data_IF_500344246711
#
_entry.id   IF_500344246711
#
_cell.length_a   1.000
_cell.length_b   1.000
_cell.length_c   1.000
_cell.angle_alpha   90.00
_cell.angle_beta   90.00
_cell.angle_gamma   90.00
#
_symmetry.space_group_name_H-M   'P 1'
#
loop_
_entity.id
_entity.type
_entity.pdbx_description
1 polymer ?
#
# COMPACT_ATOMS: atom_id res chain seq x y z
N UNK A 1 45.63 36.87 0.95
CA UNK A 1 44.81 36.33 -0.62
C UNK A 1 44.10 34.83 -0.24
N UNK A 2 44.79 34.48 0.72
CA UNK A 2 44.34 33.00 1.49
C UNK A 2 43.05 33.13 1.94
N UNK A 3 42.72 34.66 2.62
CA UNK A 3 40.99 34.21 3.18
C UNK A 3 40.28 34.17 2.43
N UNK A 4 40.50 34.93 0.83
CA UNK A 4 39.10 35.37 0.03
C UNK A 4 39.04 33.12 -0.70
N UNK A 5 40.02 32.73 -0.54
CA UNK A 5 39.72 31.37 -1.60
C UNK A 5 39.00 30.50 -0.62
N UNK A 6 39.25 30.09 0.86
CA UNK A 6 38.43 29.54 1.75
C UNK A 6 36.91 29.92 1.55
N UNK A 7 36.92 31.32 2.19
CA UNK A 7 35.08 31.71 1.97
C UNK A 7 34.75 31.18 1.02
N UNK A 8 34.94 31.21 -0.80
CA UNK A 8 34.70 30.81 -1.98
C UNK A 8 34.49 29.14 -1.44
N UNK A 9 35.39 28.37 -1.21
CA UNK A 9 35.25 26.91 -0.66
C UNK A 9 33.93 27.00 0.01
N UNK A 10 34.33 27.20 1.27
CA UNK A 10 32.61 26.98 2.59
C UNK A 10 31.44 27.43 1.59
N UNK A 11 31.93 28.58 1.37
CA UNK A 11 30.34 28.93 0.20
C UNK A 11 29.79 28.26 -0.96
N UNK A 12 30.80 27.48 -1.60
CA UNK A 12 30.36 26.65 -2.43
C UNK A 12 30.49 25.55 -1.65
N UNK A 13 30.45 24.97 -0.69
CA UNK A 13 30.21 23.57 0.09
C UNK A 13 28.42 23.77 0.63
N UNK A 14 28.52 24.88 1.55
CA UNK A 14 27.52 25.53 2.02
C UNK A 14 26.10 25.07 1.15
N UNK A 15 26.64 25.93 -0.41
CA UNK A 15 24.96 26.04 -1.62
C UNK A 15 25.37 24.60 -1.92
N UNK A 16 26.07 23.89 -2.55
CA UNK A 16 25.47 21.91 -2.26
C UNK A 16 25.08 21.60 -1.46
N UNK A 17 25.50 21.81 -0.04
CA UNK A 17 24.46 21.15 0.44
C UNK A 17 22.91 21.26 0.94
N UNK A 18 22.99 22.39 0.91
CA UNK A 18 21.89 22.89 0.91
C UNK A 18 20.80 22.62 -0.31
N UNK A 19 21.28 22.81 -1.74
CA UNK A 19 20.83 21.83 -2.55
C UNK A 19 20.47 20.41 -2.51
N UNK A 20 21.60 20.02 -1.95
CA UNK A 20 21.57 18.36 -1.70
C UNK A 20 19.99 18.02 -0.81
N UNK A 21 19.59 18.74 0.52
CA UNK A 21 18.62 18.99 0.92
C UNK A 21 17.47 19.02 -0.03
N UNK A 22 17.39 20.32 -0.13
CA UNK A 22 16.27 20.42 -1.24
C UNK A 22 15.78 19.22 -2.53
N UNK A 23 17.02 19.03 -3.01
CA UNK A 23 16.50 17.65 -3.73
C UNK A 23 16.37 16.23 -3.19
N UNK A 24 16.68 16.08 -2.17
CA UNK A 24 16.14 14.42 -1.40
C UNK A 24 14.67 15.08 -0.62
N UNK A 25 14.22 16.45 -0.16
CA UNK A 25 13.15 16.37 0.17
C UNK A 25 12.12 16.67 -0.86
N UNK A 26 12.77 17.10 -1.78
CA UNK A 26 11.56 16.98 -3.31
C UNK A 26 11.33 15.74 -3.59
N UNK A 27 12.52 14.94 -3.88
CA UNK A 27 12.64 13.21 -3.97
C UNK A 27 11.62 12.47 -3.32
N UNK A 28 11.63 12.74 -1.64
CA UNK A 28 10.55 11.90 -1.32
C UNK A 28 9.32 12.82 -1.27
N UNK A 29 9.26 13.49 -1.50
CA UNK A 29 7.50 14.35 -1.72
C UNK A 29 7.09 13.65 -2.93
N UNK A 30 7.79 13.68 -3.86
CA UNK A 30 7.53 12.98 -5.09
C UNK A 30 7.44 11.25 -5.01
N UNK A 31 7.87 10.64 -4.39
CA UNK A 31 7.92 9.15 -3.83
C UNK A 31 6.62 9.49 -3.24
N UNK A 32 6.21 9.84 -2.75
CA UNK A 32 4.90 9.88 -1.36
C UNK A 32 3.88 10.47 -2.31
N UNK A 33 3.52 11.18 -3.38
CA UNK A 33 2.85 11.45 -3.80
C UNK A 33 2.39 10.94 -5.31
N UNK A 34 3.22 9.81 -5.51
CA UNK A 34 3.43 9.26 -6.56
C UNK A 34 2.29 7.57 -5.98
N UNK A 35 2.58 7.29 -5.08
CA UNK A 35 1.92 6.12 -3.86
C UNK A 35 0.53 6.29 -3.79
N UNK A 36 0.24 7.60 -3.14
CA UNK A 36 -1.14 8.16 -2.80
C UNK A 36 -1.78 8.81 -4.01
N UNK A 37 -2.86 7.71 -4.77
CA UNK A 37 -3.88 8.82 -6.07
C UNK A 37 -4.91 9.18 -5.03
N UNK A 38 -5.72 10.23 -4.77
CA UNK A 38 -6.58 10.41 -4.35
C UNK A 38 -7.53 11.20 -5.75
N UNK A 39 -8.94 10.44 -5.56
CA UNK A 39 -9.70 10.84 -6.73
C UNK A 39 -10.98 11.43 -5.91
N UNK A 40 -11.37 12.53 -5.88
CA UNK A 40 -12.87 13.61 -5.80
C UNK A 40 -13.47 12.77 -6.29
N UNK A 41 -15.00 13.52 -6.04
CA UNK A 41 -15.83 13.25 -6.01
C UNK A 41 -16.46 11.89 -7.21
N UNK A 42 -15.55 10.68 -6.52
CA UNK A 42 -15.91 9.51 -7.10
C UNK A 42 -17.21 8.80 -6.46
N UNK A 43 -17.83 8.01 -7.63
CA UNK A 43 -19.16 7.01 -6.84
C UNK A 43 -18.83 5.52 -6.37
N UNK A 44 -19.78 5.16 -5.38
CA UNK A 44 -19.88 3.81 -5.50
C UNK A 44 -19.59 2.84 -6.72
N UNK A 45 -20.16 3.12 -8.04
CA UNK A 45 -20.35 2.87 -9.32
C UNK A 45 -18.99 2.36 -9.89
N UNK A 46 -18.29 3.96 -9.41
CA UNK A 46 -16.45 4.25 -10.00
C UNK A 46 -15.76 2.96 -9.17
N UNK A 47 -15.86 2.81 -8.01
CA UNK A 47 -15.13 1.92 -6.87
C UNK A 47 -15.22 0.38 -7.80
N UNK A 48 -16.60 0.19 -7.94
CA UNK A 48 -17.17 -1.18 -8.06
C UNK A 48 -16.55 -1.65 -9.74
N UNK A 49 -16.09 -0.39 -10.70
CA UNK A 49 -15.85 -0.68 -11.67
C UNK A 49 -14.52 -1.07 -11.70
N UNK A 50 -13.33 -0.11 -10.89
CA UNK A 50 -12.13 -0.14 -11.05
C UNK A 50 -11.90 -1.90 -9.98
N UNK A 51 -12.70 -1.99 -8.72
CA UNK A 51 -12.26 -3.13 -8.14
C UNK A 51 -12.41 -4.48 -8.76
N UNK A 52 -13.87 -4.66 -9.84
CA UNK A 52 -13.87 -5.45 -10.71
C UNK A 52 -12.64 -5.44 -12.16
N UNK A 53 -12.04 -4.64 -11.81
CA UNK A 53 -11.20 -4.61 -13.03
C UNK A 53 -10.02 -4.96 -12.72
N UNK A 54 -9.81 -4.87 -11.37
CA UNK A 54 -8.18 -5.33 -10.46
C UNK A 54 -8.93 -6.87 -10.38
N UNK A 55 -10.08 -7.50 -9.88
CA UNK A 55 -10.38 -8.74 -9.64
C UNK A 55 -10.14 -9.83 -10.87
N UNK A 56 -11.12 -9.80 -12.06
CA UNK A 56 -10.35 -10.02 -13.17
C UNK A 56 -9.38 -10.08 -13.66
N UNK A 57 -8.12 -9.44 -13.27
CA UNK A 57 -6.57 -9.64 -13.41
C UNK A 57 -6.25 -10.84 -12.30
N UNK A 58 -7.08 -11.04 -11.16
CA UNK A 58 -6.76 -12.40 -10.16
C UNK A 58 -7.78 -13.94 -10.50
N UNK A 59 -8.43 -13.62 -11.84
CA UNK A 59 -9.53 -14.44 -12.16
C UNK A 59 -9.02 -15.78 -11.31
N UNK A 60 -10.31 -16.36 -10.66
CA UNK A 60 -10.23 -17.69 -10.39
C UNK A 60 -9.98 -17.77 -8.77
N UNK A 61 -8.65 -16.49 -8.50
CA UNK A 61 -8.23 -16.27 -7.01
C UNK A 61 -9.28 -15.93 -6.11
N UNK A 62 -9.78 -16.80 -5.17
CA UNK A 62 -11.07 -15.86 -4.18
C UNK A 62 -9.76 -14.94 -3.46
N UNK A 63 -10.48 -13.98 -2.53
CA UNK A 63 -9.41 -13.27 -1.35
C UNK A 63 -9.14 -13.79 0.08
N UNK A 64 -8.10 -13.83 0.30
CA UNK A 64 -7.01 -14.18 1.25
C UNK A 64 -7.96 -14.47 2.85
N UNK A 65 -8.43 -13.13 2.75
CA UNK A 65 -9.28 -13.22 4.36
C UNK A 65 -10.90 -12.99 3.66
N UNK A 66 -11.63 -13.54 4.56
CA UNK A 66 -13.23 -13.88 4.16
C UNK A 66 -13.26 -13.47 5.72
N UNK A 67 -14.57 -12.69 5.55
CA UNK A 67 -15.57 -12.61 6.96
C UNK A 67 -15.71 -13.77 7.06
N UNK A 68 -15.69 -14.59 8.30
CA UNK A 68 -16.08 -16.01 8.28
C UNK A 68 -17.10 -15.64 9.56
N UNK A 69 -17.99 -17.00 10.02
CA UNK A 69 -18.87 -16.37 11.39
C UNK A 69 -18.39 -16.11 12.45
N UNK A 70 -17.14 -16.40 12.53
CA UNK A 70 -16.40 -16.03 13.94
C UNK A 70 -15.58 -14.73 13.93
N UNK A 71 -15.37 -14.11 12.99
CA UNK A 71 -14.94 -12.80 12.43
C UNK A 71 -13.77 -13.52 11.02
N UNK A 72 -12.59 -12.47 10.88
CA UNK A 72 -11.95 -12.48 9.56
C UNK A 72 -11.13 -13.52 9.87
N UNK A 73 -11.49 -14.76 8.64
CA UNK A 73 -10.59 -16.01 8.64
C UNK A 73 -9.47 -16.00 6.94
N UNK A 74 -8.47 -16.24 7.31
CA UNK A 74 -7.54 -16.87 6.31
C UNK A 74 -8.37 -18.02 5.75
N UNK A 75 -8.54 -18.08 4.35
CA UNK A 75 -9.09 -18.93 3.11
C UNK A 75 -7.90 -19.84 3.17
N UNK A 76 -7.88 -21.50 3.29
CA UNK A 76 -7.09 -22.49 2.97
C UNK A 76 -6.79 -22.36 1.43
N UNK A 77 -8.20 -22.40 0.93
CA UNK A 77 -8.46 -22.77 -0.67
C UNK A 77 -7.54 -21.71 -1.42
N UNK A 78 -8.02 -20.07 -1.09
CA UNK A 78 -7.33 -18.98 -1.20
C UNK A 78 -6.27 -18.63 -1.51
N UNK A 79 -5.43 -19.57 -0.31
CA UNK A 79 -3.96 -19.93 0.01
C UNK A 79 -3.11 -20.23 -1.05
N UNK A 80 -3.66 -21.82 -0.93
CA UNK A 80 -3.50 -22.73 -2.06
C UNK A 80 -3.06 -22.34 -3.66
N UNK A 81 -4.08 -21.13 -4.05
CA UNK A 81 -4.36 -21.23 -5.09
C UNK A 81 -3.45 -20.30 -5.52
N UNK A 82 -3.36 -19.27 -5.00
CA UNK A 82 -1.79 -18.38 -4.88
C UNK A 82 -0.66 -18.65 -4.93
N UNK A 83 -0.50 -19.77 -3.88
CA UNK A 83 1.07 -20.21 -4.20
C UNK A 83 0.98 -21.21 -5.17
N UNK A 84 0.19 -21.60 -5.71
CA UNK A 84 -0.02 -22.65 -7.02
C UNK A 84 0.58 -21.58 -7.93
N UNK A 85 -0.10 -20.28 -8.11
CA UNK A 85 0.39 -19.19 -9.39
C UNK A 85 1.69 -18.61 -9.46
N UNK A 86 2.45 -18.65 -8.06
CA UNK A 86 3.55 -18.30 -7.54
C UNK A 86 3.51 -16.80 -7.95
N UNK A 87 4.87 -16.23 -8.11
CA UNK A 87 5.49 -15.12 -8.08
C UNK A 87 5.85 -14.36 -6.85
N UNK A 88 6.86 -13.25 -6.84
CA UNK A 88 7.00 -12.83 -6.08
C UNK A 88 6.36 -11.10 -6.25
N UNK A 89 5.99 -11.09 -5.02
CA UNK A 89 5.32 -9.45 -4.66
C UNK A 89 6.20 -8.42 -4.34
N UNK A 90 5.71 -7.10 -5.55
CA UNK A 90 6.97 -6.23 -5.31
C UNK A 90 5.89 -4.71 -4.03
N UNK A 91 4.41 -5.17 -4.35
CA UNK A 91 3.76 -4.02 -3.78
C UNK A 91 2.47 -4.18 -3.50
N UNK A 92 1.98 -3.87 -2.38
CA UNK A 92 0.53 -4.06 -1.75
C UNK A 92 -0.10 -2.76 -2.14
N UNK A 93 -1.36 -2.76 -2.46
CA UNK A 93 -2.37 -1.92 -3.15
C UNK A 93 -3.66 -1.79 -1.84
N UNK A 94 -3.75 -0.61 -1.93
CA UNK A 94 -4.90 -0.62 -1.17
C UNK A 94 -6.27 0.57 -1.75
N UNK A 95 -6.60 0.49 -1.99
CA UNK A 95 -8.04 0.71 -2.80
C UNK A 95 -9.18 1.58 -1.48
N UNK A 96 -9.23 2.26 -1.36
CA UNK A 96 -10.58 2.53 -0.70
C UNK A 96 -11.42 3.70 -1.12
N UNK A 97 -13.14 3.28 -0.59
CA UNK A 97 -13.33 4.48 -1.17
C UNK A 97 -14.56 5.49 0.00
N UNK A 98 -14.76 6.18 0.36
CA UNK A 98 -15.64 6.33 1.55
C UNK A 98 -16.80 7.51 0.48
N UNK A 99 -18.27 6.94 1.37
CA UNK A 99 -19.17 7.29 0.80
C UNK A 99 -19.42 8.23 1.31
N UNK A 100 -18.88 8.78 2.45
CA UNK A 100 -19.02 10.14 3.25
C UNK A 100 -18.71 11.10 2.09
N UNK A 101 -17.60 11.20 1.76
CA UNK A 101 -16.51 12.17 1.58
C UNK A 101 -16.53 12.28 -0.31
N UNK A 102 -17.57 11.38 -1.02
CA UNK A 102 -17.17 10.62 -2.43
C UNK A 102 -15.53 10.99 -2.63
N UNK A 103 -15.06 10.12 -1.92
CA UNK A 103 -13.45 10.12 -2.63
C UNK A 103 -13.41 8.50 -2.48
N UNK A 104 -12.39 8.22 -3.56
CA UNK A 104 -11.51 7.30 -3.89
C UNK A 104 -9.82 7.10 -3.40
N UNK A 105 -9.74 6.50 -2.72
CA UNK A 105 -7.86 7.04 -2.39
C UNK A 105 -7.25 5.60 -3.27
N UNK A 106 -6.54 5.20 -3.58
CA UNK A 106 -5.68 4.31 -3.98
C UNK A 106 -4.53 4.59 -3.22
N UNK A 107 -3.72 3.88 -2.17
CA UNK A 107 -2.35 3.69 -1.92
C UNK A 107 -1.54 2.51 -2.80
N UNK A 108 -0.35 2.42 -2.80
CA UNK A 108 0.76 1.56 -3.36
C UNK A 108 1.47 1.77 -2.21
N UNK A 109 1.79 0.43 -1.77
CA UNK A 109 3.01 0.57 -0.59
C UNK A 109 4.22 -0.66 -1.45
N UNK A 110 5.22 0.07 -1.82
CA UNK A 110 6.02 -0.92 -2.30
C UNK A 110 6.68 -2.00 -0.95
N UNK A 111 6.91 -3.38 -1.07
CA UNK A 111 7.35 -4.51 -0.54
C UNK A 111 8.44 -4.08 1.05
N UNK A 112 9.75 -3.28 -0.20
CA UNK A 112 10.82 -2.63 0.21
C UNK A 112 10.29 -1.70 1.72
N UNK A 113 9.47 -1.35 1.23
CA UNK A 113 9.40 -0.40 2.54
C UNK A 113 8.09 -0.48 3.96
N UNK A 114 7.43 -2.23 3.49
CA UNK A 114 6.75 -3.04 4.61
C UNK A 114 7.73 -3.76 5.26
N UNK A 115 9.09 -4.34 4.75
CA UNK A 115 10.41 -4.63 5.05
C UNK A 115 11.13 -3.82 5.61
N UNK A 116 11.49 -2.58 5.84
CA UNK A 116 11.67 -1.76 6.42
C UNK A 116 11.50 -1.39 8.14
N UNK A 117 9.79 -1.86 8.08
CA UNK A 117 9.35 -1.34 9.24
C UNK A 117 9.87 -2.97 10.55
N UNK A 118 10.09 -1.53 11.36
CA UNK A 118 10.82 -2.09 12.99
C UNK A 118 10.45 -3.77 12.99
N UNK A 119 9.21 -3.96 12.71
CA UNK A 119 8.48 -5.28 13.50
C UNK A 119 8.37 -6.65 12.84
N UNK A 120 8.74 -6.43 11.44
CA UNK A 120 8.51 -7.33 10.82
C UNK A 120 6.95 -7.75 10.43
N UNK A 121 6.30 -7.02 11.15
CA UNK A 121 4.95 -7.56 11.70
C UNK A 121 3.90 -6.11 11.00
N UNK A 122 2.99 -6.49 9.66
CA UNK A 122 2.46 -5.40 9.67
C UNK A 122 0.70 -5.28 10.69
N UNK A 123 1.05 -4.37 11.60
CA UNK A 123 0.17 -4.43 12.94
C UNK A 123 -1.19 -3.55 12.29
N UNK A 124 -1.93 -4.25 11.87
CA UNK A 124 -2.95 -3.39 11.36
C UNK A 124 -4.01 -2.74 12.22
N UNK A 125 -3.51 -2.10 13.77
CA UNK A 125 -4.30 -1.69 14.75
C UNK A 125 -5.01 -0.28 14.44
N UNK A 126 -6.47 -0.04 14.64
CA UNK A 126 -7.35 -1.47 15.40
C UNK A 126 -8.85 -0.51 15.04
N UNK A 127 -8.71 0.60 14.53
CA UNK A 127 -10.15 1.39 14.30
C UNK A 127 -10.59 1.07 13.20
N UNK A 128 -10.09 1.82 11.82
CA UNK A 128 -11.20 1.09 10.92
C UNK A 128 -10.99 0.43 9.76
N UNK A 129 -9.99 -1.02 10.49
CA UNK A 129 -10.09 -1.82 9.25
C UNK A 129 -10.64 -3.47 9.50
N UNK A 130 -11.19 -3.39 11.21
CA UNK A 130 -12.03 -4.25 11.57
C UNK A 130 -11.06 -5.53 11.37
N UNK A 131 -9.37 -6.08 10.99
CA UNK A 131 -8.96 -7.15 11.44
C UNK A 131 -8.38 -7.67 12.46
N UNK A 132 -9.11 -7.89 13.43
CA UNK A 132 -8.50 -7.90 15.22
C UNK A 132 -8.38 -9.39 15.37
N UNK A 133 -8.40 -10.46 14.52
CA UNK A 133 -7.52 -11.60 14.77
C UNK A 133 -6.82 -12.64 13.27
N UNK A 134 -6.30 -11.62 12.33
CA UNK A 134 -5.89 -12.14 11.55
C UNK A 134 -4.30 -11.65 11.02
N UNK A 135 -3.47 -12.24 11.97
CA UNK A 135 -1.89 -11.98 11.90
C UNK A 135 -1.72 -12.49 10.39
N UNK A 136 -1.17 -11.46 9.44
CA UNK A 136 -0.40 -12.12 8.31
C UNK A 136 0.52 -11.13 8.12
N UNK A 137 2.08 -12.12 8.39
CA UNK A 137 2.74 -11.58 8.50
C UNK A 137 3.39 -11.27 7.10
N UNK A 138 4.44 -10.56 6.55
CA UNK A 138 5.20 -10.17 5.14
C UNK A 138 5.44 -11.48 4.40
N UNK A 139 6.47 -11.86 5.51
CA UNK A 139 6.71 -13.48 5.01
C UNK A 139 5.72 -15.01 4.85
N UNK A 140 4.52 -14.64 5.33
CA UNK A 140 3.67 -15.07 4.82
C UNK A 140 2.84 -14.90 3.90
N UNK A 141 2.86 -13.53 3.98
CA UNK A 141 1.69 -12.64 2.54
C UNK A 141 2.93 -13.07 1.78
N UNK A 142 4.28 -13.00 1.05
CA UNK A 142 5.36 -13.03 0.04
C UNK A 142 5.64 -15.12 -0.22
N UNK A 143 4.94 -15.42 0.83
CA UNK A 143 5.05 -16.89 0.31
C UNK A 143 3.75 -17.64 -0.03
N UNK A 144 2.86 -16.92 0.55
CA UNK A 144 1.47 -16.63 -0.07
C UNK A 144 1.67 -16.10 -2.04
N UNK A 145 2.54 -15.31 -2.31
CA UNK A 145 2.29 -15.08 -3.45
C UNK A 145 1.09 -13.83 -4.03
N UNK A 146 1.47 -13.57 -5.53
CA UNK A 146 0.32 -12.55 -5.63
C UNK A 146 -1.66 -12.87 -5.57
N UNK A 147 -2.17 -11.56 -5.07
CA UNK A 147 -3.45 -11.92 -4.98
C UNK A 147 -4.33 -11.11 -4.88
N UNK A 148 -6.01 -11.06 -4.70
CA UNK A 148 -6.72 -10.09 -3.72
C UNK A 148 -6.20 -10.55 -2.41
N UNK A 149 -6.27 -9.72 -0.96
CA UNK A 149 -6.04 -10.12 0.58
C UNK A 149 -7.51 -10.01 0.80
N UNK A 150 -8.47 -8.76 0.37
CA UNK A 150 -9.53 -8.62 1.73
C UNK A 150 -10.09 -7.66 0.64
N UNK A 151 -11.42 -7.75 0.59
CA UNK A 151 -12.35 -7.30 0.30
C UNK A 151 -13.56 -6.63 0.91
N UNK A 152 -13.48 -5.75 1.47
CA UNK A 152 -14.86 -5.24 2.73
C UNK A 152 -15.75 -4.44 1.51
N UNK A 153 -17.27 -4.29 1.91
CA UNK A 153 -18.21 -3.42 2.19
C UNK A 153 -18.65 -3.07 3.19
N UNK A 154 -18.35 -2.03 3.84
CA UNK A 154 -19.15 -1.31 5.00
C UNK A 154 -20.38 -0.09 4.49
N UNK A 155 -21.68 -0.07 5.13
CA UNK A 155 -22.29 0.98 4.46
C UNK A 155 -21.88 2.53 4.37
N UNK A 156 -21.00 2.62 5.36
CA UNK A 156 -19.94 4.00 4.79
C UNK A 156 -18.63 3.90 4.02
N UNK A 157 -18.05 3.02 4.04
CA UNK A 157 -16.90 3.03 3.00
C UNK A 157 -16.52 1.57 2.47
N UNK A 158 -15.95 1.15 1.02
CA UNK A 158 -15.67 0.22 0.89
C UNK A 158 -14.39 0.13 0.72
N UNK A 159 -13.29 -1.29 0.83
CA UNK A 159 -12.16 -1.38 0.88
C UNK A 159 -11.78 -2.80 0.28
N UNK A 160 -10.83 -2.43 -0.84
CA UNK A 160 -10.19 -3.77 -1.20
C UNK A 160 -8.35 -3.43 -1.51
N UNK A 161 -7.88 -4.58 -0.23
CA UNK A 161 -6.70 -5.00 -0.61
C UNK A 161 -5.80 -6.07 -1.30
N UNK A 162 -4.89 -5.96 -2.22
CA UNK A 162 -4.11 -7.12 -3.23
C UNK A 162 -2.80 -6.38 -3.01
N UNK A 163 -2.07 -7.60 -3.22
CA UNK A 163 -0.49 -7.70 -3.74
C UNK A 163 -0.26 -8.39 -5.16
N UNK A 164 0.48 -7.31 -5.65
CA UNK A 164 1.54 -7.81 -7.06
C UNK A 164 2.99 -7.83 -6.84
#
# INVERSE_FOLDING_TARGET
MAIRRWLSVVLGVLLVLVLGIIALAGSCAYLVRKQVQVRQAASVGDYEQEAAAIMKRFDGIPPLVVQGPFGPTISSKALVARQKRGGAISNLHILVFSIHDGKLVRLTLPMWLLRMSPDGRMDINRDEVGLDNVRLSIEDLEAAGPGPLFVRKTDDSRVLVWAE
#
